data_IF_639925394546
#
_entry.id   IF_639925394546
#
_cell.length_a   1.000
_cell.length_b   1.000
_cell.length_c   1.000
_cell.angle_alpha   90.00
_cell.angle_beta   90.00
_cell.angle_gamma   90.00
#
_symmetry.space_group_name_H-M   'P 1'
#
loop_
_entity.id
_entity.type
_entity.pdbx_description
1 polymer ?
#
# COMPACT_ATOMS: atom_id res chain seq x y z
N UNK A 1 -50.11 4.56 11.13
CA UNK A 1 -49.66 5.58 11.64
C UNK A 1 -49.92 5.09 13.04
N UNK A 2 -48.79 4.61 13.40
CA UNK A 2 -48.86 4.23 15.30
C UNK A 2 -47.44 4.75 15.59
N UNK A 3 -47.91 5.99 16.70
CA UNK A 3 -46.10 7.02 17.03
C UNK A 3 -45.49 5.92 18.01
N UNK A 4 -44.21 5.44 17.91
CA UNK A 4 -43.46 5.35 18.90
C UNK A 4 -42.84 6.36 19.45
N UNK A 5 -43.29 7.25 20.75
CA UNK A 5 -42.16 7.77 21.70
C UNK A 5 -41.31 7.29 23.04
N UNK A 6 -40.09 8.05 22.81
CA UNK A 6 -39.11 7.65 24.31
C UNK A 6 -38.18 7.03 23.88
N UNK A 7 -36.94 6.63 24.29
CA UNK A 7 -36.31 7.82 25.41
C UNK A 7 -34.99 7.82 24.82
N UNK A 8 -34.18 8.56 24.71
CA UNK A 8 -32.72 8.38 24.80
C UNK A 8 -32.04 7.98 25.75
N UNK A 9 -31.26 7.19 26.11
CA UNK A 9 -31.28 6.24 27.64
C UNK A 9 -29.44 5.50 27.47
N UNK A 10 -28.45 6.16 27.49
CA UNK A 10 -26.84 5.38 26.83
C UNK A 10 -26.85 4.23 27.47
N UNK A 11 -26.53 3.31 26.45
CA UNK A 11 -25.92 2.18 26.30
C UNK A 11 -26.22 1.09 25.16
N UNK A 12 -25.48 0.44 24.72
CA UNK A 12 -25.59 -0.60 23.34
C UNK A 12 -26.36 -1.49 24.09
N UNK A 13 -28.10 -2.10 23.46
CA UNK A 13 -28.57 -3.48 23.71
C UNK A 13 -30.20 -2.38 23.18
N UNK A 14 -30.29 -3.25 22.16
CA UNK A 14 -31.99 -2.98 21.47
C UNK A 14 -32.25 -4.27 22.22
N UNK A 15 -32.96 -4.29 22.83
CA UNK A 15 -33.76 -5.41 23.94
C UNK A 15 -35.06 -5.21 22.76
N UNK A 16 -35.52 -5.86 21.75
CA UNK A 16 -36.73 -6.01 22.10
C UNK A 16 -37.47 -6.58 22.61
N UNK A 17 -38.41 -6.86 23.65
CA UNK A 17 -38.90 -7.10 24.07
C UNK A 17 -40.13 -8.06 23.29
N UNK A 18 -40.20 -9.35 22.86
CA UNK A 18 -41.68 -9.89 22.52
C UNK A 18 -42.70 -10.02 23.27
N UNK A 19 -43.72 -9.99 23.53
CA UNK A 19 -44.23 -9.91 24.60
C UNK A 19 -45.58 -11.43 24.68
N UNK A 20 -44.67 -12.50 23.73
CA UNK A 20 -45.24 -14.06 23.62
C UNK A 20 -44.10 -14.85 24.21
N UNK A 21 -44.53 -15.03 25.32
CA UNK A 21 -43.51 -16.24 25.75
C UNK A 21 -42.70 -17.30 25.08
N UNK A 22 -42.11 -17.57 24.00
CA UNK A 22 -41.63 -18.54 23.21
C UNK A 22 -40.52 -17.73 22.79
N UNK A 23 -39.01 -18.37 23.55
CA UNK A 23 -37.58 -18.59 23.28
C UNK A 23 -36.94 -18.63 22.06
N UNK A 24 -36.68 -16.98 21.70
CA UNK A 24 -36.38 -17.14 20.20
C UNK A 24 -35.08 -17.90 20.41
N UNK A 25 -34.73 -18.94 19.63
CA UNK A 25 -33.58 -19.07 19.50
C UNK A 25 -32.47 -18.19 19.13
N UNK A 26 -31.70 -17.35 19.48
CA UNK A 26 -30.86 -16.30 18.62
C UNK A 26 -29.49 -17.46 18.26
N UNK A 27 -30.16 -17.31 16.97
CA UNK A 27 -28.88 -17.94 15.90
C UNK A 27 -28.13 -16.59 15.95
N UNK A 28 -27.13 -16.57 16.54
CA UNK A 28 -25.77 -16.04 16.79
C UNK A 28 -24.96 -16.20 15.48
N UNK A 29 -25.19 -16.08 14.44
CA UNK A 29 -24.25 -15.80 13.12
C UNK A 29 -23.04 -15.16 14.16
N UNK A 30 -21.87 -16.18 13.60
CA UNK A 30 -20.31 -15.57 14.16
C UNK A 30 -20.36 -14.51 13.30
N UNK A 31 -19.92 -13.33 14.02
CA UNK A 31 -19.36 -11.88 13.47
C UNK A 31 -18.05 -12.32 12.59
N UNK A 32 -17.97 -12.63 11.82
CA UNK A 32 -16.86 -12.71 11.00
C UNK A 32 -15.91 -11.60 10.92
N UNK A 33 -15.07 -11.56 11.74
CA UNK A 33 -14.28 -10.32 12.45
C UNK A 33 -13.69 -10.46 11.15
N UNK A 34 -13.31 -8.85 10.26
CA UNK A 34 -12.26 -8.93 9.44
C UNK A 34 -10.98 -8.79 9.54
N UNK A 35 -9.97 -9.27 8.89
CA UNK A 35 -8.83 -9.25 9.31
C UNK A 35 -8.61 -8.50 9.69
N UNK A 36 -7.33 -7.29 10.24
CA UNK A 36 -6.68 -5.86 9.77
C UNK A 36 -5.42 -5.78 9.72
N UNK A 37 -5.09 -5.15 8.59
CA UNK A 37 -3.62 -4.77 8.01
C UNK A 37 -3.46 -3.44 8.11
N UNK A 38 -2.30 -3.24 8.49
CA UNK A 38 -1.56 -1.88 8.57
C UNK A 38 -1.25 -1.56 7.19
N UNK A 39 -1.21 -0.77 6.71
CA UNK A 39 -0.41 -0.53 4.99
C UNK A 39 0.59 0.79 5.86
N UNK A 40 1.88 0.28 6.32
CA UNK A 40 3.13 0.85 6.59
C UNK A 40 3.94 1.85 5.40
N UNK A 41 2.91 2.95 5.70
CA UNK A 41 3.34 3.98 4.49
C UNK A 41 2.45 5.44 4.97
N UNK A 42 3.19 6.49 4.47
CA UNK A 42 2.67 7.86 5.01
C UNK A 42 1.89 8.04 3.67
N UNK A 43 2.40 7.50 2.26
CA UNK A 43 2.32 7.98 0.85
C UNK A 43 0.60 7.63 0.67
N UNK A 44 -0.34 8.48 0.95
CA UNK A 44 -1.93 8.41 0.37
C UNK A 44 -2.10 7.98 -0.64
N UNK A 45 -1.67 8.31 -1.95
CA UNK A 45 -1.89 7.51 -3.25
C UNK A 45 -1.18 5.80 -3.19
N UNK A 46 -0.66 5.53 -2.28
CA UNK A 46 0.01 4.33 -2.53
C UNK A 46 -1.19 3.54 -1.44
N UNK A 47 -1.50 4.34 -0.48
CA UNK A 47 -3.06 4.06 1.10
C UNK A 47 -3.94 3.67 -0.18
N UNK A 48 -4.31 4.73 -1.03
CA UNK A 48 -5.35 4.65 -1.97
C UNK A 48 -5.53 3.40 -3.04
N UNK A 49 -4.46 3.52 -4.03
CA UNK A 49 -4.28 2.45 -4.78
C UNK A 49 -4.51 0.62 -3.75
N UNK A 50 -3.76 0.60 -2.97
CA UNK A 50 -3.73 -0.82 -2.13
C UNK A 50 -5.15 -1.14 -1.74
N UNK A 51 -5.85 -0.03 -1.05
CA UNK A 51 -7.01 -0.58 -0.86
C UNK A 51 -8.15 -0.34 -1.72
N UNK A 52 -8.07 0.24 -2.81
CA UNK A 52 -8.75 0.09 -4.42
C UNK A 52 -8.10 -1.62 -4.75
N UNK A 53 -7.48 -2.12 -4.69
CA UNK A 53 -7.43 -3.07 -5.47
C UNK A 53 -7.73 -4.51 -4.62
N UNK A 54 -7.09 -4.52 -3.14
CA UNK A 54 -7.52 -5.31 -1.93
C UNK A 54 -9.41 -5.15 -1.64
N UNK A 55 -9.69 -4.36 -2.07
CA UNK A 55 -11.04 -3.97 -1.76
C UNK A 55 -11.68 -4.18 -0.47
N UNK A 56 -12.83 -4.20 0.11
CA UNK A 56 -13.48 -4.17 1.36
C UNK A 56 -13.03 -5.48 2.41
N UNK A 57 -12.37 -6.28 1.56
CA UNK A 57 -12.21 -7.52 3.10
C UNK A 57 -11.35 -7.43 3.92
N UNK A 58 -10.45 -6.24 4.40
CA UNK A 58 -9.56 -6.32 5.23
C UNK A 58 -10.30 -5.25 6.04
N UNK A 59 -10.35 -5.03 7.02
CA UNK A 59 -9.82 -3.52 7.93
C UNK A 59 -8.49 -2.71 7.85
N UNK A 60 -8.41 -1.49 7.01
CA UNK A 60 -7.29 -1.20 6.93
C UNK A 60 -6.65 -0.13 8.06
N UNK A 61 -5.90 -0.11 8.20
CA UNK A 61 -5.29 0.75 9.41
C UNK A 61 -4.22 1.41 8.22
N UNK A 62 -3.48 2.67 8.96
CA UNK A 62 -2.52 3.46 8.26
C UNK A 62 -1.53 3.98 9.06
N UNK A 63 0.05 4.91 9.07
CA UNK A 63 0.84 5.04 9.47
C UNK A 63 -0.28 6.60 10.28
N UNK A 64 -1.10 7.01 9.42
CA UNK A 64 -1.85 8.45 10.50
C UNK A 64 -2.66 7.81 11.62
N UNK A 65 -2.95 6.26 11.51
CA UNK A 65 -3.73 6.11 12.72
C UNK A 65 -2.81 5.92 13.86
N UNK A 66 -1.36 6.33 13.11
CA UNK A 66 -0.06 5.83 15.05
C UNK A 66 0.66 6.56 14.48
N UNK A 67 0.44 7.98 14.94
CA UNK A 67 1.19 9.35 15.30
C UNK A 67 2.66 8.86 15.75
N UNK A 68 2.31 7.95 17.17
CA UNK A 68 3.88 7.90 18.03
C UNK A 68 4.65 6.79 16.50
N UNK A 69 4.10 6.16 15.82
CA UNK A 69 5.03 4.82 15.23
C UNK A 69 6.44 5.51 14.98
N UNK A 70 7.17 4.60 14.70
CA UNK A 70 8.77 4.94 14.48
C UNK A 70 9.13 5.26 12.90
N UNK A 71 9.95 6.18 12.78
CA UNK A 71 9.91 6.29 11.68
C UNK A 71 11.28 5.52 10.80
N UNK A 72 11.01 4.57 9.79
CA UNK A 72 11.43 3.54 8.99
C UNK A 72 12.76 4.50 8.26
N UNK A 73 14.21 3.90 8.86
CA UNK A 73 15.17 4.31 7.77
C UNK A 73 15.38 3.37 6.79
N UNK A 74 15.24 3.87 5.04
CA UNK A 74 14.80 2.98 4.11
C UNK A 74 16.62 2.76 3.04
N UNK A 75 17.48 2.18 4.02
CA UNK A 75 18.88 2.04 3.50
C UNK A 75 18.93 1.13 2.86
N UNK A 76 18.65 0.13 2.88
CA UNK A 76 18.71 -0.93 2.02
C UNK A 76 19.15 -0.81 0.29
N UNK A 77 19.66 -1.99 -0.28
CA UNK A 77 19.63 -1.24 -1.71
C UNK A 77 19.18 -2.29 -2.48
N UNK A 78 18.11 -2.96 -1.68
CA UNK A 78 17.12 -3.01 -2.27
C UNK A 78 15.54 -3.27 -1.99
N UNK A 79 14.31 -3.45 -3.19
CA UNK A 79 13.03 -2.89 -2.69
C UNK A 79 12.49 -3.75 -1.54
N UNK A 80 12.80 -5.05 -1.88
CA UNK A 80 12.71 -5.98 -0.57
C UNK A 80 13.40 -6.41 0.81
N UNK A 81 14.46 -5.37 0.80
CA UNK A 81 14.85 -5.36 2.13
C UNK A 81 14.79 -4.00 2.82
N UNK A 82 14.19 -3.41 1.85
CA UNK A 82 13.31 -1.53 2.67
C UNK A 82 12.05 -2.13 3.02
N UNK A 83 11.23 -2.91 2.22
CA UNK A 83 9.69 -3.63 2.65
C UNK A 83 9.81 -4.18 4.09
N UNK A 84 10.78 -5.58 3.79
CA UNK A 84 10.48 -6.29 4.92
C UNK A 84 11.39 -5.71 6.02
N UNK A 85 12.07 -4.22 6.31
CA UNK A 85 12.49 -3.36 7.47
C UNK A 85 11.56 -3.03 7.79
N UNK A 86 10.53 -1.90 6.84
CA UNK A 86 9.15 -1.67 6.95
C UNK A 86 8.94 -2.26 8.00
N UNK A 87 8.42 -3.47 7.59
CA UNK A 87 7.33 -4.49 8.22
C UNK A 87 7.53 -4.80 9.46
N UNK A 88 8.42 -5.12 9.29
CA UNK A 88 9.32 -6.41 10.79
C UNK A 88 9.19 -4.87 11.83
N UNK A 89 10.05 -4.02 11.45
CA UNK A 89 10.32 -3.17 12.75
C UNK A 89 8.53 -2.23 12.91
N UNK A 90 7.78 -2.26 12.52
CA UNK A 90 6.48 -2.09 12.76
C UNK A 90 5.66 -2.96 13.38
N UNK A 91 6.08 -4.44 12.84
CA UNK A 91 5.52 -5.49 13.56
C UNK A 91 6.09 -5.63 14.91
N UNK A 92 7.06 -5.92 15.21
CA UNK A 92 7.57 -5.49 16.58
C UNK A 92 7.08 -4.49 17.05
N UNK A 93 7.43 -2.73 17.30
CA UNK A 93 6.58 -2.08 17.33
C UNK A 93 5.42 -2.27 17.88
N UNK A 94 4.32 -2.97 17.15
CA UNK A 94 3.02 -2.97 17.18
C UNK A 94 2.58 -4.54 18.25
N UNK A 95 3.66 -4.92 18.50
CA UNK A 95 3.65 -6.30 19.20
C UNK A 95 3.91 -5.40 20.96
N UNK A 96 4.85 -4.88 21.08
CA UNK A 96 5.22 -4.14 22.41
C UNK A 96 4.53 -3.13 22.89
N UNK A 97 3.33 -2.79 22.28
CA UNK A 97 2.00 -1.95 22.61
C UNK A 97 1.14 -2.52 23.96
N UNK A 98 1.45 -2.26 24.81
CA UNK A 98 0.49 -2.45 26.02
C UNK A 98 -0.83 -2.72 26.01
N UNK A 99 -1.57 -3.83 26.15
CA UNK A 99 -3.02 -4.42 25.58
C UNK A 99 -3.91 -3.62 26.03
N UNK A 100 -3.98 -2.66 26.73
CA UNK A 100 -4.79 -1.26 27.07
C UNK A 100 -5.03 -0.28 26.34
N UNK A 101 -3.72 -0.01 25.45
CA UNK A 101 -3.87 1.45 24.77
C UNK A 101 -4.42 0.73 23.03
N UNK A 102 -4.28 -0.28 22.42
CA UNK A 102 -4.39 -0.78 21.40
C UNK A 102 -5.79 -1.65 21.28
N UNK A 103 -6.53 -1.51 20.43
CA UNK A 103 -7.76 -2.69 20.60
C UNK A 103 -7.34 -4.12 19.25
N UNK A 104 -5.92 -3.49 19.00
CA UNK A 104 -5.60 -4.55 18.05
C UNK A 104 -4.38 -5.83 18.97
N UNK A 105 -5.88 -6.69 18.59
CA UNK A 105 -5.19 -7.66 19.18
C UNK A 105 -4.55 -9.09 18.28
N UNK A 106 -4.57 -8.67 17.04
CA UNK A 106 -3.74 -9.14 16.20
C UNK A 106 -3.50 -8.83 14.40
N UNK A 107 -2.79 -8.67 13.42
CA UNK A 107 -2.96 -8.86 12.26
C UNK A 107 -1.81 -8.28 11.82
N UNK A 108 -2.29 -8.23 10.61
CA UNK A 108 -0.99 -8.11 9.26
C UNK A 108 -0.22 -6.49 9.23
N UNK A 109 0.91 -6.56 9.10
CA UNK A 109 1.64 -5.45 8.82
C UNK A 109 1.90 -5.39 7.35
N UNK A 110 1.66 -5.00 6.43
CA UNK A 110 2.04 -4.66 4.73
C UNK A 110 2.31 -3.48 4.44
N UNK A 111 4.17 -3.95 4.15
CA UNK A 111 4.89 -2.42 3.64
C UNK A 111 5.28 -2.80 2.34
N UNK A 112 5.30 -1.78 2.08
CA UNK A 112 5.33 -1.47 -0.14
C UNK A 112 6.84 -0.56 0.01
N UNK A 113 7.46 -1.16 -1.18
CA UNK A 113 8.45 -0.67 -1.64
C UNK A 113 8.69 -0.62 -3.30
N UNK A 114 8.76 0.25 -3.64
CA UNK A 114 8.26 0.42 -5.03
C UNK A 114 9.51 1.60 -5.75
N UNK A 115 9.54 1.42 -6.81
CA UNK A 115 10.70 2.17 -7.61
C UNK A 115 10.09 1.84 -9.37
N UNK A 116 10.82 3.06 -10.23
CA UNK A 116 11.21 3.04 -11.32
C UNK A 116 12.75 2.19 -11.64
N UNK A 117 12.73 1.45 -12.68
CA UNK A 117 14.02 1.03 -13.07
C UNK A 117 13.99 1.41 -14.30
N UNK A 118 14.91 2.49 -15.15
CA UNK A 118 15.34 2.69 -16.25
C UNK A 118 16.72 1.78 -16.78
N UNK A 119 16.44 0.81 -18.10
CA UNK A 119 17.65 -0.20 -18.51
C UNK A 119 18.38 0.99 -19.37
N UNK A 120 18.26 2.04 -20.01
CA UNK A 120 20.02 2.89 -20.56
C UNK A 120 20.21 3.83 -18.99
N UNK A 121 19.87 3.42 -17.99
CA UNK A 121 19.90 4.39 -16.77
C UNK A 121 21.19 3.26 -15.69
N UNK A 122 20.97 2.05 -16.17
CA UNK A 122 21.93 1.26 -15.39
C UNK A 122 20.88 0.63 -13.81
N UNK A 123 19.87 0.70 -14.29
CA UNK A 123 17.93 0.37 -13.63
C UNK A 123 18.04 1.61 -12.66
N UNK A 124 19.00 2.71 -13.15
CA UNK A 124 18.08 3.85 -11.56
C UNK A 124 16.70 4.50 -12.51
N UNK A 125 15.85 5.08 -11.63
CA UNK A 125 16.38 5.66 -10.03
C UNK A 125 16.29 4.38 -9.08
N UNK A 126 15.61 3.37 -9.24
CA UNK A 126 15.63 2.10 -8.42
C UNK A 126 15.12 2.41 -7.13
N UNK A 127 15.81 1.39 -6.12
CA UNK A 127 15.34 2.26 -4.78
C UNK A 127 15.52 3.72 -4.17
N UNK A 128 16.00 4.60 -4.92
CA UNK A 128 16.17 6.07 -4.58
C UNK A 128 14.84 6.70 -5.73
N UNK A 129 13.63 5.85 -5.90
CA UNK A 129 12.77 6.61 -6.82
C UNK A 129 12.58 7.93 -6.24
N UNK A 130 11.91 7.93 -5.06
CA UNK A 130 11.17 8.86 -4.09
C UNK A 130 11.99 9.77 -4.38
N UNK A 131 13.30 9.53 -3.96
CA UNK A 131 14.72 11.05 -3.91
C UNK A 131 15.93 11.50 -4.94
N UNK A 132 15.03 10.98 -6.08
CA UNK A 132 16.11 10.70 -7.36
C UNK A 132 17.09 11.93 -7.65
N UNK A 133 15.90 13.32 -7.13
CA UNK A 133 16.17 14.75 -7.61
C UNK A 133 17.39 15.06 -7.01
N UNK A 134 16.97 14.86 -5.43
CA UNK A 134 17.59 15.17 -3.76
C UNK A 134 18.98 14.43 -4.71
N UNK A 135 19.18 13.38 -5.09
CA UNK A 135 20.75 12.51 -4.97
C UNK A 135 21.97 13.54 -5.66
N UNK A 136 21.09 14.63 -6.49
CA UNK A 136 22.17 15.84 -6.86
C UNK A 136 22.50 17.08 -6.00
N UNK A 137 21.41 17.27 -4.71
CA UNK A 137 21.43 18.21 -4.31
C UNK A 137 22.32 17.98 -2.66
N UNK A 138 22.02 16.62 -2.38
CA UNK A 138 22.98 15.78 -1.05
C UNK A 138 21.71 16.44 -0.43
N UNK A 139 20.41 17.16 -0.44
CA UNK A 139 19.57 17.19 0.50
C UNK A 139 18.60 15.80 1.02
N UNK A 140 18.90 16.17 2.37
CA UNK A 140 17.73 14.73 2.81
C UNK A 140 16.71 14.58 2.27
N UNK A 141 15.91 13.10 2.13
CA UNK A 141 14.00 13.00 2.13
C UNK A 141 14.05 13.47 0.55
N UNK A 142 12.57 12.82 0.96
CA UNK A 142 12.11 12.59 -0.91
C UNK A 142 12.36 13.95 -1.60
N UNK A 143 12.14 13.83 -3.06
CA UNK A 143 12.09 15.33 -3.96
C UNK A 143 10.53 15.35 -4.26
N UNK A 144 9.98 16.44 -5.04
CA UNK A 144 8.92 16.20 -5.56
C UNK A 144 9.12 15.86 -6.61
N UNK A 145 8.09 15.36 -7.12
CA UNK A 145 7.68 14.15 -8.33
C UNK A 145 8.28 15.03 -9.62
N UNK A 146 7.71 16.09 -9.71
CA UNK A 146 8.22 17.28 -11.02
C UNK A 146 9.62 17.37 -10.94
N UNK A 147 10.16 17.46 -9.79
CA UNK A 147 12.03 17.31 -9.97
C UNK A 147 12.54 15.87 -10.32
N UNK A 148 12.17 15.11 -10.09
CA UNK A 148 12.27 13.43 -10.34
C UNK A 148 12.18 13.20 -11.84
N UNK A 149 10.84 13.84 -12.05
CA UNK A 149 10.53 14.23 -13.61
C UNK A 149 11.67 14.28 -14.53
N UNK A 150 11.86 16.07 -13.93
CA UNK A 150 12.69 16.69 -15.09
C UNK A 150 14.27 15.90 -15.13
N UNK A 151 14.50 16.02 -13.57
CA UNK A 151 16.06 14.96 -13.53
C UNK A 151 15.97 13.76 -14.74
N UNK A 152 15.29 12.69 -14.28
CA UNK A 152 15.21 11.45 -15.46
C UNK A 152 15.02 11.96 -16.98
N UNK A 153 13.84 12.47 -17.06
CA UNK A 153 13.85 13.33 -18.99
C UNK A 153 15.33 14.27 -18.98
N UNK A 154 16.06 15.08 -18.17
CA UNK A 154 17.35 15.14 -18.52
C UNK A 154 18.63 14.85 -18.54
N UNK A 155 18.34 13.36 -18.13
CA UNK A 155 19.27 12.24 -18.51
C UNK A 155 19.34 10.88 -19.79
N UNK A 156 17.38 11.04 -20.22
CA UNK A 156 17.32 10.64 -21.63
C UNK A 156 17.41 10.91 -22.55
N UNK A 157 17.97 12.90 -22.39
CA UNK A 157 17.69 13.67 -23.25
C UNK A 157 18.40 13.18 -24.89
N UNK A 158 19.54 12.07 -24.52
CA UNK A 158 19.97 11.80 -25.49
C UNK A 158 20.20 10.39 -26.03
N UNK A 159 18.96 9.69 -25.22
CA UNK A 159 18.65 7.87 -25.21
C UNK A 159 17.99 8.05 -26.79
N UNK A 160 17.54 7.30 -27.27
CA UNK A 160 16.57 7.04 -28.45
C UNK A 160 15.77 6.55 -27.84
N UNK A 161 14.07 6.52 -28.48
CA UNK A 161 13.02 6.10 -28.29
C UNK A 161 13.21 4.74 -27.51
N UNK A 162 13.23 4.07 -28.67
CA UNK A 162 13.41 2.22 -28.60
C UNK A 162 14.57 2.02 -27.35
N UNK A 163 15.31 2.47 -26.61
CA UNK A 163 16.39 2.49 -25.80
C UNK A 163 15.99 2.90 -24.11
N UNK A 164 14.69 3.25 -24.24
CA UNK A 164 14.42 4.00 -23.14
C UNK A 164 13.28 2.88 -22.55
N UNK A 165 13.39 1.53 -22.44
CA UNK A 165 12.60 0.82 -21.90
C UNK A 165 13.10 1.17 -20.27
N UNK A 166 11.85 0.74 -19.70
CA UNK A 166 11.48 1.11 -18.29
C UNK A 166 10.65 -0.18 -17.65
N UNK A 167 10.81 -0.22 -16.22
CA UNK A 167 9.94 -1.04 -15.65
C UNK A 167 9.58 -0.39 -14.38
N UNK A 168 8.37 -0.07 -13.72
CA UNK A 168 8.24 -0.28 -12.61
C UNK A 168 8.19 -1.46 -11.40
N UNK A 169 8.74 -1.72 -10.65
CA UNK A 169 8.30 -2.31 -9.69
C UNK A 169 7.90 -2.36 -8.03
N UNK A 170 7.61 -3.29 -7.72
CA UNK A 170 6.90 -3.20 -6.28
C UNK A 170 6.94 -4.83 -5.58
N UNK A 171 7.57 -4.58 -4.45
CA UNK A 171 8.09 -5.30 -3.44
C UNK A 171 6.64 -5.28 -2.41
N UNK A 172 6.17 -6.06 -1.92
CA UNK A 172 5.11 -6.04 -0.77
C UNK A 172 5.88 -7.39 0.46
N UNK A 173 6.03 -6.66 1.47
CA UNK A 173 6.35 -7.28 2.41
C UNK A 173 5.21 -7.50 3.38
N UNK A 174 4.77 -8.83 3.93
CA UNK A 174 3.49 -8.55 4.94
C UNK A 174 3.70 -9.77 6.13
N UNK A 175 3.38 -9.08 7.22
CA UNK A 175 4.19 -9.81 8.43
C UNK A 175 3.19 -10.05 9.47
N UNK A 176 2.78 -10.79 9.82
CA UNK A 176 1.94 -11.23 11.13
C UNK A 176 2.58 -10.72 11.78
N UNK A 177 1.81 -10.33 13.17
CA UNK A 177 1.50 -9.29 14.84
C UNK A 177 0.74 -10.06 15.40
N UNK A 178 0.80 -10.32 16.75
CA UNK A 178 -0.18 -10.25 18.11
C UNK A 178 1.02 -9.90 19.28
N UNK A 179 0.18 -9.51 20.19
CA UNK A 179 1.02 -8.78 21.62
C UNK A 179 1.48 -10.10 21.89
N UNK A 180 2.95 -9.56 22.09
CA UNK A 180 4.30 -10.42 22.93
C UNK A 180 4.53 -11.40 21.61
N UNK A 181 4.74 -10.92 20.37
CA UNK A 181 4.70 -11.70 19.18
C UNK A 181 6.64 -11.93 19.57
N UNK A 182 7.49 -12.65 19.77
CA UNK A 182 8.69 -12.57 19.14
C UNK A 182 9.37 -13.24 18.15
N UNK A 183 8.62 -13.50 16.87
CA UNK A 183 9.15 -14.44 15.61
C UNK A 183 8.51 -13.20 14.53
N UNK A 184 8.86 -12.68 13.95
CA UNK A 184 8.23 -11.88 12.38
C UNK A 184 9.02 -12.28 11.09
N UNK A 185 8.49 -13.31 10.73
CA UNK A 185 8.69 -13.63 9.60
C UNK A 185 7.85 -13.03 8.23
N UNK A 186 8.77 -12.15 7.57
CA UNK A 186 7.96 -12.02 6.05
C UNK A 186 7.31 -12.72 5.28
N UNK A 187 6.54 -12.60 4.66
CA UNK A 187 6.27 -13.05 3.35
C UNK A 187 6.41 -11.74 2.51
N UNK A 188 6.88 -12.20 1.07
CA UNK A 188 7.73 -11.17 0.11
C UNK A 188 6.58 -11.65 -1.12
N UNK A 189 5.88 -10.65 -1.38
CA UNK A 189 5.51 -10.64 -3.39
C UNK A 189 5.76 -9.39 -3.61
N UNK A 190 5.94 -9.99 -4.78
CA UNK A 190 7.03 -8.88 -6.02
C UNK A 190 5.68 -9.03 -6.88
N UNK A 191 5.81 -7.58 -7.77
CA UNK A 191 5.33 -6.99 -9.11
C UNK A 191 6.37 -6.68 -10.03
N UNK A 192 6.19 -6.36 -11.17
CA UNK A 192 6.97 -5.74 -12.28
C UNK A 192 5.14 -5.53 -13.16
N UNK A 193 5.66 -3.79 -13.95
CA UNK A 193 5.14 -3.86 -14.36
C UNK A 193 5.88 -3.26 -15.52
N UNK A 194 6.16 -3.83 -17.17
CA UNK A 194 7.22 -3.38 -18.30
C UNK A 194 6.35 -2.29 -19.11
N UNK A 195 7.53 -1.23 -19.63
CA UNK A 195 6.85 -0.22 -20.42
C UNK A 195 8.51 0.67 -20.82
N UNK A 196 7.56 2.18 -21.38
CA UNK A 196 8.82 2.46 -21.56
C UNK A 196 8.68 4.47 -21.35
N UNK A 197 9.50 4.64 -21.19
CA UNK A 197 9.89 6.37 -20.72
C UNK A 197 9.31 7.00 -21.69
N UNK A 198 8.45 8.18 -22.15
CA UNK A 198 8.30 9.01 -22.54
C UNK A 198 9.40 10.40 -22.76
N UNK A 199 9.52 11.21 -23.73
CA UNK A 199 10.08 12.62 -23.72
C UNK A 199 9.76 13.81 -22.67
N UNK A 200 8.22 13.70 -22.78
CA UNK A 200 7.67 14.61 -21.95
C UNK A 200 6.60 14.37 -21.08
N UNK A 201 6.35 14.89 -19.78
CA UNK A 201 5.13 14.35 -19.23
C UNK A 201 3.48 14.55 -19.88
N UNK A 202 2.95 13.41 -19.64
CA UNK A 202 1.62 13.42 -19.80
C UNK A 202 0.59 12.93 -19.01
N UNK A 203 -0.61 13.44 -18.66
CA UNK A 203 -1.65 13.47 -18.12
C UNK A 203 -1.56 13.96 -16.66
N UNK A 204 -2.72 13.63 -15.99
CA UNK A 204 -2.79 14.55 -14.70
C UNK A 204 -3.13 13.60 -14.02
N UNK A 205 -3.77 12.29 -13.81
CA UNK A 205 -3.61 11.48 -12.74
C UNK A 205 -2.21 10.71 -12.21
N UNK A 206 -2.84 9.72 -11.15
CA UNK A 206 -1.19 8.63 -10.53
C UNK A 206 -0.30 9.87 -9.87
N UNK A 207 0.64 9.71 -9.55
CA UNK A 207 2.20 9.82 -8.88
C UNK A 207 3.23 9.89 -9.12
N UNK A 208 4.27 10.32 -8.81
CA UNK A 208 5.48 10.20 -9.21
C UNK A 208 6.28 10.04 -10.69
N UNK A 209 6.27 9.25 -11.14
CA UNK A 209 6.68 8.35 -12.78
C UNK A 209 5.88 8.29 -13.38
N UNK A 210 4.59 8.44 -13.27
CA UNK A 210 3.51 8.08 -14.10
C UNK A 210 2.81 8.62 -15.22
N UNK A 211 3.02 9.91 -15.10
CA UNK A 211 2.96 10.52 -16.80
C UNK A 211 4.08 10.60 -17.38
N UNK A 212 5.45 10.07 -16.80
CA UNK A 212 6.22 9.70 -18.30
C UNK A 212 6.12 8.46 -18.64
N UNK A 213 5.59 7.11 -17.74
CA UNK A 213 5.74 5.81 -17.60
C UNK A 213 4.18 5.68 -18.97
N UNK A 214 4.76 5.07 -19.90
CA UNK A 214 4.05 3.89 -20.79
C UNK A 214 4.22 2.34 -20.60
N UNK A 215 2.67 1.95 -20.39
CA UNK A 215 2.84 0.84 -20.20
C UNK A 215 2.77 0.03 -21.18
N UNK A 216 3.35 -1.27 -21.58
CA UNK A 216 3.51 -2.49 -22.58
C UNK A 216 2.27 -2.72 -22.88
N UNK A 217 1.65 -2.09 -24.54
CA UNK A 217 0.20 -2.65 -24.71
C UNK A 217 -0.37 -1.22 -25.11
N UNK A 218 0.19 -0.10 -24.62
CA UNK A 218 -0.42 0.98 -24.57
C UNK A 218 0.20 2.35 -25.34
N UNK A 219 -0.49 3.42 -25.78
CA UNK A 219 0.21 4.30 -26.54
C UNK A 219 0.46 5.78 -25.92
N UNK A 220 -0.61 5.71 -24.42
CA UNK A 220 -0.43 7.01 -23.49
C UNK A 220 0.20 6.09 -22.21
N UNK A 221 0.55 7.40 -20.97
CA UNK A 221 0.77 7.00 -20.16
C UNK A 221 0.12 6.92 -18.88
N UNK A 222 0.38 6.22 -17.78
CA UNK A 222 -0.57 6.15 -16.80
C UNK A 222 -1.34 7.26 -15.89
N UNK A 223 -0.70 8.13 -16.37
CA UNK A 223 -1.50 9.56 -15.89
C UNK A 223 -2.36 9.62 -17.06
N UNK A 224 -2.47 9.06 -17.95
CA UNK A 224 -3.77 9.85 -19.33
C UNK A 224 -4.57 8.40 -18.87
N UNK A 225 -4.36 6.80 -18.58
CA UNK A 225 -5.13 5.57 -18.42
C UNK A 225 -5.77 5.95 -17.08
N UNK A 226 -5.42 7.04 -16.22
CA UNK A 226 -6.45 6.95 -14.82
C UNK A 226 -6.35 5.54 -13.92
N UNK A 227 -6.67 5.66 -12.69
CA UNK A 227 -6.58 5.02 -11.57
C UNK A 227 -7.21 3.33 -12.08
N UNK A 228 -8.24 3.38 -12.66
CA UNK A 228 -9.13 1.89 -12.58
C UNK A 228 -8.48 1.17 -13.58
N UNK A 229 -7.71 1.62 -14.80
CA UNK A 229 -7.07 0.88 -15.70
C UNK A 229 -5.79 0.83 -14.99
N UNK A 230 -4.66 1.48 -14.30
CA UNK A 230 -3.52 1.15 -13.66
C UNK A 230 -3.62 0.51 -12.45
N UNK A 231 -4.96 0.15 -11.87
CA UNK A 231 -5.16 -0.66 -10.60
C UNK A 231 -5.36 -2.46 -11.30
N UNK A 232 -5.60 -2.41 -12.29
CA UNK A 232 -5.48 -3.34 -12.75
C UNK A 232 -4.37 -4.11 -13.27
N UNK A 233 -3.23 -3.39 -13.97
CA UNK A 233 -1.74 -3.98 -14.74
C UNK A 233 -0.84 -2.93 -14.18
N UNK A 234 -0.41 -2.50 -12.74
CA UNK A 234 0.56 -1.72 -12.40
C UNK A 234 1.09 -2.73 -11.74
N UNK A 235 2.26 -2.72 -11.50
CA UNK A 235 3.32 -3.37 -10.95
C UNK A 235 2.85 -3.61 -9.50
N UNK A 236 2.42 -2.97 -8.79
CA UNK A 236 1.48 -2.98 -7.70
C UNK A 236 0.00 -3.38 -7.52
N UNK A 237 -0.63 -3.75 -8.24
CA UNK A 237 -1.70 -4.54 -8.65
C UNK A 237 -1.39 -6.30 -8.56
N UNK A 238 -0.22 -6.26 -9.59
CA UNK A 238 0.51 -7.71 -10.01
C UNK A 238 1.43 -8.06 -8.51
N UNK A 239 1.53 -7.22 -8.13
CA UNK A 239 2.20 -7.95 -6.27
C UNK A 239 1.12 -8.18 -5.35
N UNK A 240 0.15 -7.42 -5.32
CA UNK A 240 -1.36 -7.41 -4.41
C UNK A 240 -2.01 -8.38 -4.98
N UNK A 241 -1.81 -9.05 -5.93
CA UNK A 241 -2.44 -10.59 -6.56
C UNK A 241 -2.04 -11.80 -6.22
N UNK A 242 -0.68 -11.67 -5.84
CA UNK A 242 -0.29 -12.56 -4.92
C UNK A 242 -0.56 -12.61 -4.03
N UNK A 243 -0.28 -11.81 -3.19
CA UNK A 243 -0.71 -11.49 -1.82
C UNK A 243 -2.46 -12.10 -1.53
N UNK A 244 -3.14 -11.58 -2.56
CA UNK A 244 -4.46 -12.47 -2.14
C UNK A 244 -4.94 -13.83 -2.55
N UNK A 245 -4.03 -14.66 -3.32
CA UNK A 245 -4.10 -15.82 -4.09
C UNK A 245 -3.85 -16.28 -2.66
N UNK A 246 -2.41 -16.07 -1.87
CA UNK A 246 -1.78 -16.36 -0.72
C UNK A 246 -2.79 -16.04 0.74
N UNK A 247 -3.75 -15.11 0.56
CA UNK A 247 -5.10 -14.69 1.54
C UNK A 247 -6.23 -16.21 1.11
N UNK A 248 -6.05 -16.26 0.16
CA UNK A 248 -7.11 -17.75 -0.45
C UNK A 248 -6.93 -18.88 -0.09
N UNK A 249 -5.59 -19.53 -0.33
CA UNK A 249 -4.95 -20.44 -0.07
C UNK A 249 -4.60 -20.75 1.59
N UNK A 250 -4.39 -19.91 2.46
CA UNK A 250 -4.86 -19.77 4.03
C UNK A 250 -5.74 -19.75 4.56
N UNK A 251 -6.84 -19.37 4.25
CA UNK A 251 -8.32 -19.05 4.58
C UNK A 251 -9.11 -20.26 4.24
#
# INVERSE_FOLDING_TARGET
MKFCYGRVTNKRRQCYICVTGTTCPLYFAPVKTKITVLIATRNDHKVGEIRAILGEQFCYLTLKDFPDAPQVVEDADTFSGNATKKAVQLAKWLSELRSGASKLQNGFVLADDSGLEVDALDCKPGVHSARFAALDSGEPGNSADADNNAKLIRLLKDVPAEKRTARFRCVIALVGYHPSSTHFQPQIFSGTCEGRIDVSPHGKGGFGYDPLFIPDGFDVSFAELGEDVKNRISHRANALAKLQEFFQNKL
#
